data_IF_211564069850
#
_entry.id   IF_211564069850
#
_cell.length_a   1.000
_cell.length_b   1.000
_cell.length_c   1.000
_cell.angle_alpha   90.00
_cell.angle_beta   90.00
_cell.angle_gamma   90.00
#
_symmetry.space_group_name_H-M   'P 1'
#
loop_
_entity.id
_entity.type
_entity.pdbx_description
1 polymer ?
#
# COMPACT_ATOMS: atom_id res chain seq x y z
N UNK A 1 -6.28 19.87 -7.58
CA UNK A 1 -6.72 18.57 -7.20
C UNK A 1 -5.40 17.50 -7.03
N UNK A 2 -5.18 17.00 -6.06
CA UNK A 2 -4.43 15.04 -6.09
C UNK A 2 -5.27 14.58 -6.81
N UNK A 3 -4.44 13.66 -7.72
CA UNK A 3 -5.00 12.73 -7.98
C UNK A 3 -5.64 12.03 -7.27
N UNK A 4 -5.49 11.45 -6.12
CA UNK A 4 -6.29 10.47 -5.24
C UNK A 4 -7.02 11.72 -4.96
N UNK A 5 -7.56 12.96 -5.14
CA UNK A 5 -9.03 13.04 -4.56
C UNK A 5 -10.16 12.46 -5.98
N UNK A 6 -9.48 12.46 -7.00
CA UNK A 6 -10.42 12.07 -8.09
C UNK A 6 -10.58 10.40 -8.38
N UNK A 7 -9.44 9.90 -7.48
CA UNK A 7 -9.66 8.36 -7.15
C UNK A 7 -10.94 8.13 -6.17
N UNK A 8 -10.59 8.87 -5.02
CA UNK A 8 -11.75 8.85 -3.93
C UNK A 8 -12.43 9.38 -4.88
N UNK A 9 -13.26 9.95 -5.57
CA UNK A 9 -14.48 10.53 -6.34
C UNK A 9 -15.07 9.57 -7.46
N UNK A 10 -14.46 8.95 -8.62
CA UNK A 10 -14.55 8.19 -9.25
C UNK A 10 -14.36 6.52 -9.03
N UNK A 11 -13.22 6.98 -8.48
CA UNK A 11 -12.35 5.21 -8.29
C UNK A 11 -11.32 4.81 -9.27
N UNK A 12 -10.68 3.75 -9.39
CA UNK A 12 -10.20 3.52 -10.31
C UNK A 12 -10.17 3.30 -11.66
N UNK A 13 -10.86 3.95 -12.40
CA UNK A 13 -11.19 4.53 -14.15
C UNK A 13 -9.90 3.93 -15.09
N UNK A 14 -9.96 3.89 -16.28
CA UNK A 14 -9.19 3.84 -16.79
C UNK A 14 -8.17 5.05 -16.88
N UNK A 15 -8.70 6.17 -16.48
CA UNK A 15 -8.49 7.56 -17.04
C UNK A 15 -7.20 7.78 -15.68
N UNK A 16 -8.04 7.84 -14.32
CA UNK A 16 -7.59 7.62 -13.37
C UNK A 16 -5.89 6.77 -13.34
N UNK A 17 -5.80 5.77 -13.46
CA UNK A 17 -4.87 4.79 -13.92
C UNK A 17 -4.17 5.38 -14.54
N UNK A 18 -4.17 5.78 -15.91
CA UNK A 18 -3.26 5.93 -16.79
C UNK A 18 -2.64 7.43 -16.58
N UNK A 19 -2.73 8.20 -15.85
CA UNK A 19 -2.72 9.40 -15.25
C UNK A 19 -1.89 8.86 -13.83
N UNK A 20 -2.30 8.10 -13.56
CA UNK A 20 -1.36 6.82 -11.90
C UNK A 20 0.08 6.82 -12.79
N UNK A 21 -0.31 6.12 -13.65
CA UNK A 21 1.02 5.33 -14.29
C UNK A 21 2.05 6.54 -15.09
N UNK A 22 1.77 8.14 -15.12
CA UNK A 22 2.19 8.79 -15.62
C UNK A 22 3.00 9.57 -14.51
N UNK A 23 2.21 9.91 -13.27
CA UNK A 23 3.00 10.07 -12.58
C UNK A 23 4.10 10.05 -11.74
N UNK A 24 3.61 8.72 -11.89
CA UNK A 24 4.69 7.76 -10.77
C UNK A 24 5.14 6.81 -11.37
N UNK A 25 5.27 6.52 -12.84
CA UNK A 25 6.12 5.83 -13.58
C UNK A 25 6.30 4.28 -13.09
N UNK A 26 6.66 3.18 -13.39
CA UNK A 26 6.77 1.56 -13.09
C UNK A 26 6.00 2.15 -12.20
N UNK A 27 6.14 2.56 -10.70
CA UNK A 27 5.72 2.27 -9.27
C UNK A 27 4.02 2.49 -9.27
N UNK A 28 3.68 3.71 -10.30
CA UNK A 28 2.35 4.12 -10.09
C UNK A 28 1.51 2.33 -10.93
N UNK A 29 2.10 1.94 -11.92
CA UNK A 29 1.84 0.54 -12.40
C UNK A 29 1.29 -0.38 -11.64
N UNK A 30 3.01 -0.88 -10.92
CA UNK A 30 2.72 -2.02 -9.54
C UNK A 30 1.62 -1.70 -8.83
N UNK A 31 1.75 -0.27 -8.39
CA UNK A 31 0.43 -0.04 -7.13
C UNK A 31 -0.90 -0.21 -7.79
N UNK A 32 -1.21 0.17 -9.02
CA UNK A 32 -2.73 -0.54 -9.18
C UNK A 32 -2.88 -1.67 -9.43
N UNK A 33 -1.87 -2.59 -10.01
CA UNK A 33 -1.64 -4.21 -9.91
C UNK A 33 -1.89 -5.07 -8.22
N UNK A 34 -0.97 -4.23 -7.79
CA UNK A 34 -1.18 -4.48 -6.02
C UNK A 34 -2.99 -4.16 -5.35
N UNK A 35 -3.08 -3.10 -5.73
CA UNK A 35 -4.58 -2.50 -5.32
C UNK A 35 -5.45 -3.98 -6.14
N UNK A 36 -5.45 -4.49 -7.55
CA UNK A 36 -6.44 -4.97 -8.01
C UNK A 36 -6.40 -6.41 -7.18
N UNK A 37 -4.80 -6.94 -7.21
CA UNK A 37 -4.38 -8.26 -6.59
C UNK A 37 -4.85 -8.29 -5.33
N UNK A 38 -5.65 -7.45 -4.66
CA UNK A 38 -6.64 -7.73 -3.50
C UNK A 38 -5.08 -7.90 -2.17
N UNK A 39 -3.85 -7.33 -2.68
CA UNK A 39 -2.77 -7.57 -1.69
C UNK A 39 -2.47 -6.87 -0.42
N UNK A 40 -3.59 -5.84 0.14
CA UNK A 40 -3.59 -4.63 0.57
C UNK A 40 -4.32 -5.55 1.93
N UNK A 41 -4.37 -5.25 3.21
CA UNK A 41 -4.71 -5.35 3.96
C UNK A 41 -4.50 -4.24 5.58
N UNK A 42 -5.87 -3.93 5.48
CA UNK A 42 -6.25 -2.67 6.76
C UNK A 42 -6.24 -3.34 8.26
N UNK A 43 -5.28 -3.41 8.85
CA UNK A 43 -5.04 -3.53 10.52
C UNK A 43 -6.02 -2.00 10.81
N UNK A 44 -6.52 -2.36 12.56
CA UNK A 44 -6.79 -0.88 13.32
C UNK A 44 -5.80 0.17 13.14
N UNK A 45 -4.74 0.05 13.22
CA UNK A 45 -3.27 0.28 13.41
C UNK A 45 -2.54 0.93 12.16
N UNK A 46 -2.53 -0.04 11.36
CA UNK A 46 -1.70 0.23 10.21
C UNK A 46 -2.09 -0.61 8.51
N UNK A 47 -1.57 -0.35 7.70
CA UNK A 47 -1.98 -0.92 6.44
C UNK A 47 -0.24 -1.81 6.22
N UNK A 48 -0.71 -3.16 5.93
CA UNK A 48 -0.11 -4.13 5.24
C UNK A 48 -0.31 -4.80 3.94
N UNK A 49 0.96 -3.94 3.26
CA UNK A 49 0.73 -4.54 1.89
C UNK A 49 2.14 -5.77 0.94
N UNK A 50 1.43 -6.80 0.65
CA UNK A 50 2.44 -8.15 0.57
C UNK A 50 2.74 -7.58 -0.86
N UNK A 51 4.27 -7.79 -0.84
CA UNK A 51 5.23 -7.88 -1.46
C UNK A 51 5.93 -8.60 -2.36
N UNK A 52 6.53 -8.73 -3.34
CA UNK A 52 7.15 -9.76 -4.03
C UNK A 52 8.34 -10.14 -2.75
N UNK A 53 8.66 -9.96 -1.62
CA UNK A 53 9.87 -9.84 -0.77
C UNK A 53 9.68 -10.38 0.66
N UNK A 54 7.67 -10.02 1.07
CA UNK A 54 7.63 -10.05 2.13
C UNK A 54 6.36 -9.08 2.20
N UNK A 55 6.06 -9.16 3.39
CA UNK A 55 4.77 -8.31 4.42
C UNK A 55 5.65 -6.53 4.15
N UNK A 56 4.94 -5.81 4.02
CA UNK A 56 5.49 -4.36 4.45
C UNK A 56 4.17 -3.46 5.52
N UNK A 57 4.74 -3.09 6.13
CA UNK A 57 3.70 -1.76 7.14
C UNK A 57 4.00 -0.74 6.32
N UNK A 58 2.75 -0.34 6.24
CA UNK A 58 2.46 1.33 5.98
C UNK A 58 1.74 2.09 6.86
N UNK A 59 2.18 2.78 7.08
CA UNK A 59 1.49 4.34 8.09
C UNK A 59 1.43 5.72 7.24
N UNK A 60 0.08 6.10 6.37
CA UNK A 60 0.16 7.25 5.82
C UNK A 60 1.49 6.94 4.38
N UNK A 61 2.17 7.42 4.38
CA UNK A 61 3.44 7.83 3.29
C UNK A 61 4.36 7.04 4.06
N UNK A 62 5.14 6.53 5.32
CA UNK A 62 5.74 5.63 5.55
C UNK A 62 5.57 4.36 5.05
N UNK A 63 6.76 3.26 4.58
CA UNK A 63 6.91 2.20 4.29
C UNK A 63 8.16 1.75 4.88
N UNK A 64 8.04 0.43 5.51
CA UNK A 64 8.91 -0.22 6.09
C UNK A 64 10.00 -0.89 5.11
N UNK A 65 10.04 -0.59 3.41
CA UNK A 65 10.39 -1.49 2.28
C UNK A 65 12.09 -0.51 2.20
N UNK A 66 12.59 -1.42 1.72
CA UNK A 66 13.88 -1.01 1.32
C UNK A 66 14.05 0.24 0.53
N UNK A 67 12.80 0.30 -0.64
CA UNK A 67 12.71 1.42 -1.35
C UNK A 67 12.68 2.75 -1.15
N UNK A 68 11.68 2.73 0.37
CA UNK A 68 11.00 3.75 0.54
C UNK A 68 12.70 4.40 1.60
N UNK A 69 13.21 3.58 2.20
CA UNK A 69 14.56 3.91 2.96
C UNK A 69 15.54 4.46 2.34
N UNK A 70 16.01 3.82 1.07
CA UNK A 70 16.50 4.56 0.24
C UNK A 70 15.68 5.74 -0.39
N UNK A 71 14.92 6.47 -0.46
CA UNK A 71 14.20 7.51 -0.70
C UNK A 71 14.36 8.45 0.09
N UNK A 72 14.49 8.44 1.04
CA UNK A 72 14.61 9.12 2.08
C UNK A 72 15.56 10.07 2.33
N UNK A 73 17.14 9.16 1.86
CA UNK A 73 18.14 9.21 1.70
C UNK A 73 18.31 10.23 0.61
N UNK A 74 17.84 10.22 -0.68
CA UNK A 74 18.58 10.94 -2.12
C UNK A 74 17.58 11.68 -2.41
N UNK A 75 16.14 11.06 -2.43
CA UNK A 75 15.23 11.86 -3.17
C UNK A 75 13.70 12.40 -2.77
N UNK A 76 13.59 12.11 -1.42
CA UNK A 76 12.43 12.72 -1.42
C UNK A 76 10.88 12.10 -1.85
N UNK A 77 10.65 10.80 -1.50
CA UNK A 77 9.26 10.22 -2.63
C UNK A 77 9.02 9.30 -2.28
N UNK A 78 8.08 9.07 -2.68
CA UNK A 78 7.07 7.49 -1.91
C UNK A 78 7.69 6.04 -2.20
N UNK A 79 7.66 4.77 -2.07
CA UNK A 79 7.76 3.46 -2.53
C UNK A 79 6.43 3.41 -3.28
N UNK A 80 6.07 2.29 -4.06
CA UNK A 80 5.06 1.69 -4.92
C UNK A 80 4.02 1.18 -4.02
N UNK A 81 4.73 0.84 -2.46
CA UNK A 81 3.64 0.19 -1.37
C UNK A 81 2.72 1.35 -0.83
N UNK A 82 3.37 2.60 -0.56
CA UNK A 82 2.67 3.82 0.19
C UNK A 82 1.84 4.40 -0.94
N UNK A 83 1.91 4.45 -2.58
CA UNK A 83 1.08 4.90 -3.28
C UNK A 83 -0.10 3.77 -3.30
N UNK A 84 -0.05 2.15 -3.28
CA UNK A 84 -0.81 1.38 -3.16
C UNK A 84 -2.04 1.69 -2.36
N UNK A 85 -1.49 1.78 -1.03
CA UNK A 85 -2.12 2.18 -0.06
C UNK A 85 -2.89 3.66 0.01
N UNK A 86 -2.14 4.90 -0.56
CA UNK A 86 -2.87 5.75 -0.88
C UNK A 86 -4.32 6.00 -1.71
N UNK A 87 -4.10 4.71 -2.47
CA UNK A 87 -4.93 4.24 -3.93
C UNK A 87 -6.11 3.13 -2.97
N UNK A 88 -5.83 2.33 -2.33
CA UNK A 88 -6.85 1.73 -1.31
C UNK A 88 -7.66 2.35 -0.53
N UNK A 89 -6.94 3.00 0.17
CA UNK A 89 -8.09 3.95 1.18
C UNK A 89 -8.93 5.18 0.42
N UNK A 90 -8.51 4.89 -0.77
CA UNK A 90 -9.21 6.44 -0.99
C UNK A 90 -10.49 5.77 -2.16
N UNK A 91 -10.15 4.18 -2.48
CA UNK A 91 -10.93 4.08 -3.55
C UNK A 91 -11.90 2.74 -2.39
N UNK A 92 -11.24 2.54 -0.98
CA UNK A 92 -12.00 1.54 -0.09
C UNK A 92 -11.39 -0.21 -0.35
N UNK A 93 -10.56 -0.41 -1.66
CA UNK A 93 -10.18 -1.74 -1.94
C UNK A 93 -9.07 -2.21 -1.06
N UNK A 94 -9.61 -2.62 -0.12
CA UNK A 94 -8.39 -3.56 1.01
C UNK A 94 -9.19 -4.49 1.75
N UNK A 95 -8.77 -5.60 1.76
CA UNK A 95 -9.29 -6.84 3.07
C UNK A 95 -9.26 -5.81 4.70
N UNK A 96 -9.70 -5.87 5.28
CA UNK A 96 -10.06 -5.33 6.93
C UNK A 96 -9.75 -6.89 7.52
N UNK A 97 -8.98 -6.28 8.65
CA UNK A 97 -8.36 -7.19 9.70
C UNK A 97 -8.70 -6.74 10.86
N UNK A 98 -9.51 -7.61 11.64
CA UNK A 98 -10.00 -6.62 12.96
C UNK A 98 -8.67 -7.28 13.92
N UNK A 99 -7.76 -7.57 13.83
CA UNK A 99 -6.96 -8.58 14.74
C UNK A 99 -6.11 -7.26 14.77
N UNK A 100 -5.14 -7.09 15.92
CA UNK A 100 -4.05 -6.35 15.73
C UNK A 100 -3.01 -7.20 15.47
N UNK A 101 -2.21 -6.49 15.01
CA UNK A 101 -0.52 -7.39 14.32
C UNK A 101 -0.23 -8.29 15.26
N UNK A 102 0.11 -7.79 16.21
CA UNK A 102 1.07 -8.25 17.77
C UNK A 102 0.01 -9.49 18.01
N UNK A 103 -1.26 -9.65 17.89
CA UNK A 103 -1.92 -11.14 18.44
C UNK A 103 -1.56 -11.98 16.74
N UNK A 104 -1.30 -11.50 15.65
CA UNK A 104 -0.78 -12.84 14.92
C UNK A 104 0.67 -13.27 14.58
N UNK A 105 1.62 -12.53 15.12
CA UNK A 105 2.75 -12.82 15.62
C UNK A 105 2.87 -13.67 16.64
N UNK A 106 2.31 -13.10 17.42
CA UNK A 106 2.27 -13.99 19.17
C UNK A 106 1.46 -15.59 18.59
N UNK A 107 0.55 -15.77 17.90
CA UNK A 107 0.28 -17.01 17.48
C UNK A 107 1.47 -17.57 16.99
N UNK A 108 1.78 -17.11 16.04
CA UNK A 108 2.67 -18.03 14.70
C UNK A 108 3.82 -18.51 15.76
N UNK A 109 4.42 -17.55 16.87
CA UNK A 109 5.64 -18.14 17.86
C UNK A 109 4.59 -19.63 18.97
N UNK A 110 3.36 -19.77 18.84
CA UNK A 110 2.93 -21.01 19.89
C UNK A 110 2.81 -21.94 19.38
N UNK A 111 2.78 -22.06 17.86
CA UNK A 111 2.63 -23.34 17.32
C UNK A 111 3.82 -24.20 16.94
N UNK A 112 5.23 -23.96 17.54
CA UNK A 112 6.53 -24.47 17.89
C UNK A 112 6.66 -25.01 18.98
N UNK A 113 5.98 -25.69 19.74
CA UNK A 113 5.91 -26.88 20.63
C UNK A 113 5.52 -27.93 20.55
#
# INVERSE_FOLDING_TARGET
MSIFDDIEKDGLTPENEKRLALEFGARGKKAIETVRSGKIKKYKDFFVVQGSTGDYIVEEDFCTCNDYLYRLSVKGGVCYHSIAVRIANATGEYERVEEWYTDIISKDRKSVH
#
